data_IF_246378798158
#
_entry.id   IF_246378798158
#
_cell.length_a   1.000
_cell.length_b   1.000
_cell.length_c   1.000
_cell.angle_alpha   90.00
_cell.angle_beta   90.00
_cell.angle_gamma   90.00
#
_symmetry.space_group_name_H-M   'P 1'
#
loop_
_entity.id
_entity.type
_entity.pdbx_description
1 polymer ?
#
# COMPACT_ATOMS: atom_id res chain seq x y z
N UNK A 1 -2.31 23.16 8.04
CA UNK A 1 -3.52 22.22 7.49
C UNK A 1 -3.65 20.99 8.51
N UNK A 2 -4.62 20.83 8.53
CA UNK A 2 -5.22 19.89 9.98
C UNK A 2 -4.62 18.15 9.70
N UNK A 3 -3.47 17.97 10.28
CA UNK A 3 -2.63 16.83 9.97
C UNK A 3 -3.78 15.81 10.59
N UNK A 4 -4.81 15.31 10.07
CA UNK A 4 -5.77 14.45 11.08
C UNK A 4 -4.64 12.94 11.18
N UNK A 5 -3.93 12.87 12.28
CA UNK A 5 -3.51 11.44 12.42
C UNK A 5 -4.46 10.25 12.49
N UNK A 6 -4.92 10.42 11.53
CA UNK A 6 -5.64 9.08 11.31
C UNK A 6 -4.73 7.57 11.05
N UNK A 7 -4.07 6.93 12.21
CA UNK A 7 -3.63 5.91 11.89
C UNK A 7 -4.15 5.08 10.45
N UNK A 8 -3.10 5.08 8.83
CA UNK A 8 -3.61 4.21 8.11
C UNK A 8 -3.69 2.79 8.19
N UNK A 9 -4.80 2.22 8.59
CA UNK A 9 -4.98 0.89 8.72
C UNK A 9 -4.60 -0.04 7.66
N UNK A 10 -3.02 -0.30 7.20
CA UNK A 10 -2.60 -1.30 6.15
C UNK A 10 -3.51 -2.81 6.17
N UNK A 11 -3.66 -2.83 5.00
CA UNK A 11 -4.52 -4.61 5.18
C UNK A 11 -3.62 -5.45 5.17
N UNK A 12 -3.72 -6.73 6.27
CA UNK A 12 -2.69 -7.78 6.43
C UNK A 12 -2.16 -8.19 5.02
N UNK A 13 -2.72 -8.59 4.00
CA UNK A 13 -2.14 -8.95 2.80
C UNK A 13 -1.19 -7.97 2.08
N UNK A 14 -1.24 -6.68 2.25
CA UNK A 14 -0.60 -5.82 1.52
C UNK A 14 0.95 -5.51 2.28
N UNK A 15 0.49 -5.37 4.04
CA UNK A 15 1.45 -5.82 5.27
C UNK A 15 2.39 -7.02 4.61
N UNK A 16 2.20 -7.96 4.42
CA UNK A 16 2.74 -9.41 4.46
C UNK A 16 3.84 -9.22 2.37
N UNK A 17 3.04 -8.82 1.59
CA UNK A 17 3.45 -7.83 0.80
C UNK A 17 4.77 -7.56 0.73
N UNK A 18 4.57 -6.31 1.76
CA UNK A 18 5.60 -5.20 1.94
C UNK A 18 6.77 -5.89 2.75
N UNK A 19 6.54 -6.79 3.57
CA UNK A 19 7.91 -7.58 4.41
C UNK A 19 8.06 -8.83 3.59
N UNK A 20 7.27 -9.17 2.55
CA UNK A 20 8.04 -10.03 1.21
C UNK A 20 8.99 -8.65 0.39
N UNK A 21 8.68 -7.83 0.23
CA UNK A 21 9.62 -6.86 -0.59
C UNK A 21 10.40 -5.76 0.53
N UNK A 22 11.64 -6.25 1.19
CA UNK A 22 11.54 -5.06 1.90
C UNK A 22 11.81 -3.71 1.37
N UNK A 23 12.54 -3.52 0.49
CA UNK A 23 12.82 -2.58 -0.26
C UNK A 23 11.30 -1.40 -0.86
N UNK A 24 10.40 -1.87 -0.60
CA UNK A 24 8.92 -1.55 -1.04
C UNK A 24 8.48 -1.43 0.03
N UNK A 25 8.83 -2.19 0.74
CA UNK A 25 8.37 -1.39 2.34
C UNK A 25 8.95 -0.52 3.14
N UNK A 26 10.30 -0.31 2.59
CA UNK A 26 10.91 1.14 3.20
C UNK A 26 10.45 2.60 2.18
N UNK A 27 10.52 2.15 0.97
CA UNK A 27 9.49 3.38 -0.15
C UNK A 27 8.47 3.79 0.53
N UNK A 28 7.34 2.59 1.05
CA UNK A 28 6.18 2.88 1.77
C UNK A 28 6.21 3.76 2.80
N UNK A 29 7.22 3.04 3.80
CA UNK A 29 7.32 3.81 4.73
C UNK A 29 7.49 5.33 5.22
N UNK A 30 8.34 5.96 3.78
CA UNK A 30 8.63 7.03 4.15
C UNK A 30 7.66 8.06 2.99
N UNK A 31 6.74 7.49 2.25
CA UNK A 31 5.62 7.90 1.21
C UNK A 31 5.15 9.12 2.01
N UNK A 32 4.57 9.72 1.31
CA UNK A 32 3.32 11.08 1.92
C UNK A 32 2.40 10.54 2.15
N UNK A 33 1.58 10.57 3.80
CA UNK A 33 -0.08 9.70 3.97
C UNK A 33 -0.75 9.22 2.70
N UNK A 34 -0.93 10.92 2.03
CA UNK A 34 -2.02 10.80 0.71
C UNK A 34 -1.46 10.01 -0.28
N UNK A 35 -0.57 9.30 -0.80
CA UNK A 35 0.10 8.54 -1.09
C UNK A 35 -0.34 7.24 -0.57
N UNK A 36 0.37 7.05 0.77
CA UNK A 36 0.44 5.55 1.42
C UNK A 36 -1.39 5.30 1.18
N UNK A 37 -2.11 6.23 1.69
CA UNK A 37 -3.91 6.43 1.54
C UNK A 37 -4.03 5.47 -0.22
N UNK A 38 -3.78 6.70 -1.02
CA UNK A 38 -3.93 5.85 -2.21
C UNK A 38 -3.82 4.35 -2.82
N UNK A 39 -3.06 3.88 -2.66
CA UNK A 39 -2.46 2.82 -2.40
C UNK A 39 -3.19 1.82 -1.64
N UNK A 40 -3.74 1.96 -0.22
CA UNK A 40 -4.67 1.44 1.13
C UNK A 40 -6.30 1.63 0.09
N UNK A 41 -6.36 2.71 0.06
CA UNK A 41 -7.75 2.92 -0.88
C UNK A 41 -7.82 1.98 -2.45
N UNK A 42 -7.09 1.85 -3.11
CA UNK A 42 -6.78 1.10 -4.33
C UNK A 42 -7.67 -0.23 -3.89
N UNK A 43 -6.40 -1.06 -3.17
CA UNK A 43 -6.18 -2.49 -2.88
C UNK A 43 -8.09 -2.52 -1.88
N UNK A 44 -8.36 -1.70 -0.99
CA UNK A 44 -9.68 -1.89 -0.36
C UNK A 44 -10.65 -1.88 -1.32
N UNK A 45 -10.92 -1.14 -2.66
CA UNK A 45 -11.98 -1.10 -3.46
C UNK A 45 -11.73 -2.29 -4.23
N UNK A 46 -10.90 -3.59 -3.99
CA UNK A 46 -11.30 -4.66 -5.15
C UNK A 46 -12.19 -5.69 -4.27
N UNK A 47 -13.32 -5.51 -5.31
CA UNK A 47 -14.50 -7.01 -4.66
C UNK A 47 -14.20 -8.60 -5.09
N UNK A 48 -12.96 -8.65 -5.54
CA UNK A 48 -12.61 -9.45 -5.68
C UNK A 48 -11.28 -10.12 -4.99
N UNK A 49 -10.72 -11.41 -4.76
CA UNK A 49 -9.69 -11.66 -4.19
C UNK A 49 -8.47 -11.33 -5.62
N UNK A 50 -8.77 -12.02 -6.62
CA UNK A 50 -7.97 -11.76 -7.60
C UNK A 50 -7.71 -10.31 -7.86
N UNK A 51 -8.39 -9.82 -8.05
CA UNK A 51 -8.15 -8.53 -8.64
C UNK A 51 -7.52 -7.40 -7.30
N UNK A 52 -7.84 -7.79 -5.94
CA UNK A 52 -6.88 -7.37 -4.61
C UNK A 52 -5.64 -7.61 -5.29
N UNK A 53 -5.10 -9.02 -5.57
CA UNK A 53 -3.51 -9.68 -5.70
C UNK A 53 -2.85 -8.68 -6.50
N UNK A 54 -3.69 -8.82 -8.01
CA UNK A 54 -2.99 -7.58 -8.89
C UNK A 54 -2.87 -6.44 -8.69
N UNK A 55 -3.75 -5.95 -7.65
CA UNK A 55 -3.22 -4.20 -6.89
C UNK A 55 -2.67 -4.23 -6.06
N UNK A 56 -2.00 -5.33 -5.37
CA UNK A 56 -0.94 -5.52 -4.15
C UNK A 56 0.02 -5.72 -5.17
N UNK A 57 0.07 -6.54 -6.35
CA UNK A 57 1.48 -6.66 -6.98
C UNK A 57 1.72 -5.27 -7.92
N UNK A 58 0.87 -4.89 -8.04
CA UNK A 58 1.05 -3.30 -9.26
C UNK A 58 1.27 -2.35 -7.82
N UNK A 59 1.29 -2.08 -6.83
CA UNK A 59 1.33 -1.24 -5.84
C UNK A 59 3.48 -1.44 -4.83
N UNK A 60 3.61 -2.97 -5.24
CA UNK A 60 4.71 -3.43 -5.03
C UNK A 60 5.92 -2.86 -5.89
N UNK A 61 5.06 -3.23 -7.14
CA UNK A 61 5.84 -3.06 -8.27
C UNK A 61 6.24 -1.34 -8.44
N UNK A 62 5.13 -0.10 -8.40
CA UNK A 62 5.44 1.06 -8.25
C UNK A 62 6.34 1.61 -7.23
N UNK A 63 6.42 0.56 -6.10
CA UNK A 63 7.21 1.10 -5.13
C UNK A 63 8.39 0.44 -5.39
N UNK A 64 8.70 -0.46 -5.68
CA UNK A 64 10.40 -0.60 -6.52
C UNK A 64 10.82 -0.12 -7.09
N UNK A 65 10.35 0.30 -8.72
CA UNK A 65 10.40 0.73 -9.87
C UNK A 65 10.97 2.38 -9.51
N UNK A 66 11.29 2.74 -8.53
CA UNK A 66 11.50 3.99 -8.05
C UNK A 66 12.69 4.28 -7.63
#
# INVERSE_FOLDING_TARGET
MAQFDVELKIPEDFAAALEAHPEAGKRFAVLPHGLKRHHVLDIEAATTEETRQRRIEKAIAALVAL
#
